data_IF_631656526707
#
_entry.id   IF_631656526707
#
_cell.length_a   1.000
_cell.length_b   1.000
_cell.length_c   1.000
_cell.angle_alpha   90.00
_cell.angle_beta   90.00
_cell.angle_gamma   90.00
#
_symmetry.space_group_name_H-M   'P 1'
#
loop_
_entity.id
_entity.type
_entity.pdbx_description
1 polymer ?
#
# COMPACT_ATOMS: atom_id res chain seq x y z
N UNK A 1 -19.63 -5.67 -11.98
CA UNK A 1 -18.66 -5.76 -10.30
C UNK A 1 -18.65 -4.60 -10.19
N UNK A 2 -19.25 -4.07 -8.97
CA UNK A 2 -18.44 -2.75 -7.86
C UNK A 2 -16.79 -3.22 -7.88
N UNK A 3 -16.64 -1.79 -8.34
CA UNK A 3 -14.98 -1.93 -7.96
C UNK A 3 -14.38 -2.06 -6.32
N UNK A 4 -15.15 -1.70 -5.58
CA UNK A 4 -14.73 -1.71 -4.07
C UNK A 4 -14.85 -3.31 -3.54
N UNK A 5 -15.79 -3.87 -3.98
CA UNK A 5 -15.84 -5.37 -4.07
C UNK A 5 -14.65 -6.69 -4.60
N UNK A 6 -14.12 -5.61 -5.83
CA UNK A 6 -12.78 -6.23 -6.25
C UNK A 6 -11.20 -5.80 -5.50
N UNK A 7 -11.64 -4.64 -4.70
CA UNK A 7 -10.56 -4.05 -3.94
C UNK A 7 -10.29 -4.83 -3.07
N UNK A 8 -11.61 -5.65 -2.61
CA UNK A 8 -11.79 -6.36 -1.31
C UNK A 8 -11.34 -7.53 -1.24
N UNK A 9 -11.68 -8.25 -2.48
CA UNK A 9 -11.12 -9.58 -2.64
C UNK A 9 -9.27 -9.56 -3.19
N UNK A 10 -8.83 -8.23 -3.35
CA UNK A 10 -7.89 -8.51 -3.87
C UNK A 10 -7.02 -8.32 -2.14
N UNK A 11 -7.10 -7.80 -1.55
CA UNK A 11 -7.11 -7.62 0.22
C UNK A 11 -7.28 -8.98 0.78
N UNK A 12 -8.14 -9.50 0.55
CA UNK A 12 -7.95 -11.15 1.28
C UNK A 12 -7.52 -12.10 0.55
N UNK A 13 -6.41 -11.83 -0.26
CA UNK A 13 -5.51 -13.06 -1.69
C UNK A 13 -4.83 -13.11 -0.24
N UNK A 14 -3.75 -14.01 -0.86
CA UNK A 14 -2.78 -14.48 0.25
C UNK A 14 -0.91 -13.54 0.33
N UNK A 15 -1.42 -12.51 -1.06
CA UNK A 15 -0.13 -11.69 -1.00
C UNK A 15 0.02 -10.45 -0.10
N UNK A 16 0.71 -10.78 0.38
CA UNK A 16 1.06 -9.21 1.36
C UNK A 16 1.85 -8.09 0.79
N UNK A 17 2.27 -8.22 -0.36
CA UNK A 17 2.33 -7.05 -1.62
C UNK A 17 1.45 -7.07 -2.19
N UNK A 18 1.00 -5.86 -2.70
CA UNK A 18 -0.13 -5.54 -4.62
C UNK A 18 0.97 -4.27 -4.68
N UNK A 19 0.81 -4.62 -5.89
CA UNK A 19 0.53 -3.30 -7.01
C UNK A 19 -0.60 -2.76 -7.68
N UNK A 20 -0.41 -1.48 -7.36
CA UNK A 20 -1.90 -0.86 -8.22
C UNK A 20 -1.31 0.20 -9.09
N UNK A 21 -1.26 0.13 -10.53
CA UNK A 21 -0.46 1.14 -11.46
C UNK A 21 -1.80 1.51 -11.96
N UNK A 22 -1.86 3.31 -11.98
CA UNK A 22 -2.94 3.76 -12.63
C UNK A 22 -2.42 5.22 -12.45
N UNK A 23 -3.03 5.59 -13.71
CA UNK A 23 -2.80 7.15 -14.12
C UNK A 23 -3.66 8.50 -12.96
N UNK A 24 -5.16 7.83 -12.20
CA UNK A 24 -5.63 8.10 -11.59
C UNK A 24 -5.70 7.83 -9.96
N UNK A 25 -4.08 8.06 -9.31
CA UNK A 25 -3.89 7.31 -8.11
C UNK A 25 -5.20 8.23 -6.77
N UNK A 26 -5.29 9.14 -7.15
CA UNK A 26 -6.18 9.99 -6.41
C UNK A 26 -7.68 9.49 -6.50
N UNK A 27 -8.35 8.88 -7.00
CA UNK A 27 -9.83 8.44 -7.51
C UNK A 27 -9.44 6.80 -6.44
N UNK A 28 -7.76 5.85 -6.75
CA UNK A 28 -7.89 4.83 -6.13
C UNK A 28 -7.95 5.56 -4.64
N UNK A 29 -7.14 6.56 -3.99
CA UNK A 29 -7.27 6.62 -2.45
C UNK A 29 -8.76 6.94 -2.65
N UNK A 30 -9.59 7.76 -3.00
CA UNK A 30 -10.83 7.88 -2.66
C UNK A 30 -11.66 6.66 -1.81
N UNK A 31 -11.41 5.72 -3.42
CA UNK A 31 -12.47 4.53 -3.28
C UNK A 31 -12.16 3.80 -1.54
N UNK A 32 -10.59 3.67 -1.90
CA UNK A 32 -9.91 3.19 -0.17
C UNK A 32 -10.46 3.98 0.92
N UNK A 33 -10.67 5.59 0.81
CA UNK A 33 -11.53 6.06 2.03
C UNK A 33 -12.53 5.47 2.12
N UNK A 34 -13.44 5.78 0.80
CA UNK A 34 -14.73 4.64 1.07
C UNK A 34 -14.57 3.36 2.05
N UNK A 35 -13.79 2.28 1.41
CA UNK A 35 -13.71 1.45 1.66
C UNK A 35 -13.09 1.51 3.06
N UNK A 36 -12.72 2.40 3.81
CA UNK A 36 -11.99 2.01 5.33
C UNK A 36 -13.01 2.46 5.83
N UNK A 37 -14.58 3.37 5.74
CA UNK A 37 -15.32 3.09 6.58
C UNK A 37 -16.36 2.42 6.59
N UNK A 38 -15.54 1.52 6.14
CA UNK A 38 -16.94 0.04 6.23
C UNK A 38 -16.17 -1.17 6.75
N UNK A 39 -15.14 -1.15 6.75
CA UNK A 39 -13.69 -1.94 6.85
C UNK A 39 -13.51 -2.00 8.26
N UNK A 40 -13.43 -2.91 9.41
CA UNK A 40 -12.99 -2.97 10.56
C UNK A 40 -11.17 -2.99 10.53
N UNK A 41 -10.34 -3.04 9.11
CA UNK A 41 -9.45 -2.76 9.27
C UNK A 41 -8.48 -1.23 8.79
N UNK A 42 -7.45 -0.66 9.35
CA UNK A 42 -6.80 0.26 9.74
C UNK A 42 -6.01 0.68 8.13
N UNK A 43 -6.16 1.53 7.19
CA UNK A 43 -6.12 2.06 6.11
C UNK A 43 -4.91 3.36 6.66
N UNK A 44 -3.73 3.48 6.28
CA UNK A 44 -2.78 4.10 6.16
C UNK A 44 -2.19 4.88 4.83
N UNK A 45 -2.03 6.01 4.74
CA UNK A 45 -1.44 6.10 3.14
C UNK A 45 0.37 6.96 3.78
N UNK A 46 0.97 7.02 2.80
CA UNK A 46 2.02 7.75 2.53
C UNK A 46 2.45 8.10 1.66
N UNK A 47 3.25 9.23 1.14
CA UNK A 47 3.56 10.05 -0.19
C UNK A 47 5.15 10.15 -0.09
N UNK A 48 5.58 10.05 -1.07
CA UNK A 48 7.52 11.23 -0.98
C UNK A 48 7.33 12.21 -0.31
N UNK A 49 8.04 11.62 0.46
CA UNK A 49 8.68 13.65 1.58
C UNK A 49 7.45 13.64 2.66
N UNK A 50 6.48 12.64 2.89
CA UNK A 50 5.36 13.37 3.78
C UNK A 50 5.55 12.20 4.29
N UNK A 51 4.71 12.30 5.93
CA UNK A 51 4.73 11.32 6.68
C UNK A 51 3.57 10.43 6.60
N UNK A 52 3.20 9.61 6.74
CA UNK A 52 2.06 8.47 6.99
C UNK A 52 1.21 9.03 8.10
N UNK A 53 0.09 8.84 7.45
CA UNK A 53 -1.19 8.85 8.05
C UNK A 53 -2.15 7.98 7.63
N UNK A 54 -3.56 8.11 8.69
CA UNK A 54 -4.60 7.27 8.41
C UNK A 54 -5.31 7.46 8.15
N UNK A 55 -6.14 7.23 6.88
CA UNK A 55 -6.77 7.66 6.00
C UNK A 55 -8.54 7.86 6.55
N UNK A 56 -8.57 9.34 6.38
CA UNK A 56 -10.04 10.00 6.44
C UNK A 56 -9.29 10.94 8.00
N UNK A 57 -7.96 11.06 8.79
CA UNK A 57 -7.27 11.40 9.61
C UNK A 57 -6.02 12.27 9.14
N UNK A 58 -5.97 12.67 8.21
CA UNK A 58 -4.89 13.31 7.47
C UNK A 58 -3.93 14.51 7.54
N UNK A 59 -4.46 15.79 9.11
CA UNK A 59 -4.21 16.14 10.00
C UNK A 59 -3.28 15.49 11.03
N UNK A 60 -3.12 14.32 11.11
CA UNK A 60 -2.68 13.92 12.34
C UNK A 60 -1.92 12.45 11.46
N UNK A 61 -0.45 12.93 11.19
CA UNK A 61 0.73 12.43 10.29
C UNK A 61 1.46 11.04 12.53
N UNK A 62 1.68 10.26 11.65
CA UNK A 62 2.28 9.31 11.98
C UNK A 62 3.81 9.62 12.42
N UNK A 63 4.36 10.04 13.93
CA UNK A 63 6.25 10.41 14.03
C UNK A 63 7.02 9.69 13.09
N UNK A 64 7.84 10.02 13.03
CA UNK A 64 9.01 9.28 11.61
C UNK A 64 8.60 7.90 11.27
N UNK A 65 7.49 8.27 9.63
CA UNK A 65 7.22 8.15 8.94
C UNK A 65 7.68 8.60 7.51
N UNK A 66 8.78 9.86 7.63
CA UNK A 66 8.84 10.36 6.55
C UNK A 66 9.49 9.29 5.33
N UNK A 67 10.68 8.74 5.81
CA UNK A 67 11.59 8.17 4.95
C UNK A 67 10.89 7.03 4.77
N UNK A 68 11.44 6.05 3.21
CA UNK A 68 10.88 4.58 3.31
C UNK A 68 11.03 3.84 4.50
N UNK A 69 12.44 3.85 4.79
CA UNK A 69 12.79 2.98 5.88
C UNK A 69 11.62 3.15 7.44
N UNK A 70 12.13 4.38 7.73
CA UNK A 70 10.92 5.11 8.77
C UNK A 70 9.32 4.77 8.36
N UNK A 71 9.03 4.12 7.21
CA UNK A 71 7.60 3.75 7.05
C UNK A 71 7.63 2.25 7.07
N UNK A 72 8.49 1.70 7.00
CA UNK A 72 9.01 0.41 6.94
C UNK A 72 9.06 -0.12 8.25
N UNK A 73 9.89 0.71 8.77
CA UNK A 73 9.90 -0.01 10.70
C UNK A 73 8.24 0.11 11.12
N UNK A 74 8.04 1.75 10.89
CA UNK A 74 6.60 1.53 11.62
C UNK A 74 5.63 0.46 10.76
N UNK A 75 5.71 -0.13 9.87
CA UNK A 75 4.78 -1.17 9.66
C UNK A 75 4.88 -2.55 10.12
N UNK A 76 6.23 -2.48 10.45
CA UNK A 76 6.96 -3.68 10.86
C UNK A 76 6.81 -3.81 12.46
N UNK A 77 6.20 -3.12 13.14
CA UNK A 77 6.46 -2.50 14.29
C UNK A 77 5.08 -2.61 14.96
N UNK A 78 4.23 -2.17 13.69
CA UNK A 78 2.51 -2.18 14.12
C UNK A 78 2.19 -3.73 14.77
N UNK A 79 1.46 -3.68 15.83
CA UNK A 79 1.06 -5.41 16.10
C UNK A 79 -0.65 -5.33 15.74
N UNK A 80 -1.57 -4.52 14.82
CA UNK A 80 -2.39 -4.70 14.20
C UNK A 80 -2.74 -4.84 12.99
N UNK A 81 -3.25 -5.75 12.44
CA UNK A 81 -3.87 -5.78 11.18
C UNK A 81 -3.97 -4.21 10.42
N UNK A 82 -3.31 -3.94 9.15
CA UNK A 82 -3.32 -2.78 8.58
C UNK A 82 -2.43 -2.62 6.66
N UNK A 83 -3.66 -1.57 6.31
CA UNK A 83 -3.66 -1.74 4.79
C UNK A 83 -2.79 -0.34 4.68
N UNK A 84 -1.60 -0.44 3.96
CA UNK A 84 -0.50 0.53 4.01
C UNK A 84 -0.32 0.48 2.47
N UNK A 85 -0.85 1.62 1.99
CA UNK A 85 -0.90 2.60 0.66
C UNK A 85 0.18 3.10 0.49
N UNK A 86 1.17 3.05 -0.12
CA UNK A 86 2.24 3.61 -0.45
C UNK A 86 2.60 4.13 -1.61
N UNK A 87 2.14 5.30 -1.80
CA UNK A 87 2.34 5.89 -2.91
C UNK A 87 3.41 6.31 -3.89
N UNK A 88 3.55 6.53 -4.86
CA UNK A 88 5.64 6.74 -5.67
C UNK A 88 6.62 6.14 -5.14
N UNK A 89 6.27 4.38 -4.72
CA UNK A 89 7.10 4.69 -4.01
C UNK A 89 8.61 4.16 -4.99
N UNK A 90 8.40 4.33 -5.78
CA UNK A 90 9.87 3.59 -6.99
C UNK A 90 11.16 4.24 -6.61
N UNK A 91 11.13 5.54 -5.64
CA UNK A 91 12.46 5.65 -5.05
C UNK A 91 13.19 5.23 -4.23
N UNK A 92 12.47 4.27 -3.64
CA UNK A 92 13.23 3.20 -2.97
C UNK A 92 12.96 1.57 -2.98
N UNK A 93 12.56 1.81 -4.38
CA UNK A 93 12.64 -0.12 -4.74
C UNK A 93 13.96 -0.72 -5.24
N UNK A 94 15.06 0.45 -5.37
CA UNK A 94 16.52 -0.14 -5.59
C UNK A 94 17.43 -0.12 -4.35
N UNK A 95 16.92 0.24 -3.12
CA UNK A 95 17.50 0.19 -1.74
C UNK A 95 16.96 -1.95 -1.46
N UNK A 96 18.72 -2.12 -1.98
CA UNK A 96 18.57 -3.47 -1.04
C UNK A 96 18.02 -4.01 0.23
N UNK A 97 18.19 -2.94 1.19
CA UNK A 97 17.81 -3.31 2.55
C UNK A 97 16.07 -2.95 2.21
N UNK A 98 15.61 -2.02 1.47
CA UNK A 98 14.41 -1.83 1.80
C UNK A 98 13.62 -2.95 1.18
N UNK A 99 14.22 -3.53 -0.25
CA UNK A 99 13.35 -4.94 -0.60
C UNK A 99 13.83 -5.82 0.27
N UNK A 100 14.70 -6.32 1.18
CA UNK A 100 14.54 -7.55 1.93
C UNK A 100 14.07 -7.15 3.38
N UNK A 101 13.81 -6.00 3.73
CA UNK A 101 12.58 -5.46 4.69
C UNK A 101 10.64 -5.91 4.22
N UNK A 102 10.61 -5.29 2.83
CA UNK A 102 9.36 -5.76 2.39
C UNK A 102 9.55 -7.26 1.96
N UNK A 103 10.41 -7.56 1.91
CA UNK A 103 10.19 -9.28 1.80
C UNK A 103 9.96 -10.00 2.85
N UNK A 104 10.71 -9.53 4.59
CA UNK A 104 10.46 -10.02 5.68
C UNK A 104 9.27 -9.71 5.70
N UNK A 105 8.47 -8.65 5.74
CA UNK A 105 7.21 -8.16 6.08
C UNK A 105 6.21 -8.88 5.29
N UNK A 106 6.25 -9.55 3.89
CA UNK A 106 5.70 -10.24 2.96
C UNK A 106 5.56 -11.62 3.19
N UNK A 107 6.21 -12.12 4.31
CA UNK A 107 6.45 -13.68 4.66
C UNK A 107 5.89 -13.59 6.10
N UNK A 108 5.84 -12.73 6.96
CA UNK A 108 5.51 -12.46 8.14
C UNK A 108 3.82 -13.18 8.31
N UNK A 109 3.85 -13.66 9.26
CA UNK A 109 2.55 -14.09 10.08
C UNK A 109 1.87 -13.26 10.09
N UNK A 110 2.26 -11.84 10.65
CA UNK A 110 1.33 -10.51 10.68
C UNK A 110 0.60 -10.67 9.47
N UNK A 111 -0.83 -10.23 10.04
CA UNK A 111 -1.35 -9.82 8.78
C UNK A 111 -2.00 -8.21 8.16
N UNK A 112 -0.35 -7.74 7.84
CA UNK A 112 -0.07 -6.52 7.22
C UNK A 112 -0.02 -6.53 5.36
N UNK A 113 -0.72 -5.72 4.98
CA UNK A 113 -0.90 -5.42 3.95
C UNK A 113 -0.08 -4.02 2.85
N UNK A 114 0.88 -4.36 2.09
CA UNK A 114 1.40 -3.06 1.54
C UNK A 114 0.87 -2.94 0.13
N UNK A 115 0.41 -1.74 -0.37
CA UNK A 115 -0.45 -1.85 -1.73
C UNK A 115 1.09 -0.49 -2.13
N UNK A 116 1.15 -0.76 -3.30
CA UNK A 116 2.65 0.27 -4.11
C UNK A 116 1.08 0.62 -5.11
N UNK A 117 1.21 2.27 -5.07
CA UNK A 117 -0.06 2.67 -5.65
C UNK A 117 0.98 3.71 -6.60
N UNK A 118 0.70 4.01 -7.84
CA UNK A 118 1.55 4.98 -8.54
C UNK A 118 1.37 4.72 -9.98
N UNK A 119 1.55 5.16 -10.88
CA UNK A 119 1.31 5.24 -12.23
C UNK A 119 2.02 3.83 -12.90
N UNK A 120 3.15 3.37 -12.47
CA UNK A 120 4.01 3.03 -12.42
C UNK A 120 4.88 2.14 -11.23
N UNK A 121 4.96 0.48 -11.27
CA UNK A 121 5.79 -0.07 -10.25
C UNK A 121 6.77 -0.33 -10.61
N UNK A 122 8.16 0.16 -10.47
CA UNK A 122 9.36 -0.35 -10.85
C UNK A 122 9.70 -1.86 -9.73
N UNK A 123 8.88 -2.78 -9.98
CA UNK A 123 9.01 -3.65 -8.98
C UNK A 123 10.44 -4.54 -9.35
N UNK A 124 10.79 -5.15 -8.28
CA UNK A 124 12.12 -5.73 -7.85
C UNK A 124 11.88 -7.22 -8.20
N UNK A 125 13.10 -7.82 -8.73
CA UNK A 125 12.75 -8.91 -8.99
C UNK A 125 12.06 -9.81 -8.03
N UNK A 126 12.84 -9.77 -6.77
CA UNK A 126 13.36 -10.69 -5.73
C UNK A 126 11.75 -10.15 -4.87
N UNK A 127 11.01 -9.33 -5.18
CA UNK A 127 9.68 -9.32 -4.74
C UNK A 127 8.43 -10.05 -5.58
N UNK A 128 9.16 -10.17 -6.50
CA UNK A 128 7.85 -10.52 -7.79
C UNK A 128 7.04 -12.12 -6.72
N UNK A 129 7.64 -12.88 -6.25
CA UNK A 129 6.83 -14.18 -5.94
C UNK A 129 6.08 -14.02 -4.73
N UNK A 130 6.25 -12.86 -4.12
CA UNK A 130 5.66 -12.09 -3.15
C UNK A 130 4.61 -11.59 -3.47
N UNK A 131 4.16 -11.17 -4.61
CA UNK A 131 3.78 -9.44 -4.87
C UNK A 131 2.44 -10.16 -5.98
N UNK A 132 1.06 -9.60 -5.56
CA UNK A 132 0.18 -9.74 -6.25
C UNK A 132 0.26 -8.51 -7.51
N UNK A 133 0.26 -8.47 -8.29
CA UNK A 133 0.28 -7.47 -9.84
C UNK A 133 -1.17 -7.09 -9.99
N UNK A 134 -1.87 -5.59 -10.19
CA UNK A 134 -3.01 -5.24 -10.93
C UNK A 134 -2.48 -4.45 -11.47
N UNK A 135 -2.62 -4.40 -12.83
CA UNK A 135 -2.91 -2.99 -13.98
C UNK A 135 -4.13 -2.41 -14.06
N UNK A 136 -5.17 -1.79 -13.04
CA UNK A 136 -5.89 -1.12 -13.09
C UNK A 136 -6.49 0.21 -14.49
N UNK A 137 -6.29 -0.24 -15.44
CA UNK A 137 -7.07 0.92 -15.71
C UNK A 137 -8.62 1.53 -15.45
N UNK A 138 -8.71 2.24 -14.03
CA UNK A 138 -9.77 2.61 -14.28
C UNK A 138 -10.51 3.36 -15.43
N UNK A 139 -11.26 2.79 -16.13
CA UNK A 139 -12.30 3.48 -17.39
C UNK A 139 -12.91 4.45 -16.39
N UNK A 140 -12.85 5.51 -17.78
CA UNK A 140 -13.55 6.31 -17.18
C UNK A 140 -14.98 6.02 -17.41
N UNK A 141 -15.54 6.33 -16.32
CA UNK A 141 -17.23 6.12 -16.77
C UNK A 141 -17.52 7.51 -16.86
N UNK A 142 -18.15 7.86 -18.61
CA UNK A 142 -18.01 9.18 -19.12
C UNK A 142 -19.96 9.12 -18.95
#
# INVERSE_FOLDING_TARGET
MDYLGQLEKMLESRYRLLTMETYDTDRVVDLFTQLSRFSNKAFYMSQPNEGMHRLGAAHITIPRSKTAKEQLDHIENTRHFGIYILRDFNYALDDPKIIAQLKDIATSPDAKVIIFLSEFVDLPRELKPYTMRSKHQLKHAI
#
